data_IF_921713089084
#
_entry.id   IF_921713089084
#
_cell.length_a   1.000
_cell.length_b   1.000
_cell.length_c   1.000
_cell.angle_alpha   90.00
_cell.angle_beta   90.00
_cell.angle_gamma   90.00
#
_symmetry.space_group_name_H-M   'P 1'
#
loop_
_entity.id
_entity.type
_entity.pdbx_description
1 polymer ?
#
# COMPACT_ATOMS: atom_id res chain seq x y z
N UNK A 1 13.45 -4.39 13.11
CA UNK A 1 13.04 -5.49 14.53
C UNK A 1 12.36 -6.21 13.74
N UNK A 2 12.71 -7.18 14.00
CA UNK A 2 11.85 -8.45 13.57
C UNK A 2 10.70 -8.49 14.20
N UNK A 3 9.28 -9.26 13.49
CA UNK A 3 8.01 -9.65 13.25
C UNK A 3 7.78 -10.59 14.89
N UNK A 4 8.32 -10.32 15.81
CA UNK A 4 8.01 -11.45 17.11
C UNK A 4 6.85 -11.36 17.37
N UNK A 5 6.70 -12.82 17.23
CA UNK A 5 4.88 -13.30 17.50
C UNK A 5 4.08 -12.97 18.59
N UNK A 6 2.65 -12.76 18.67
CA UNK A 6 1.94 -11.97 19.54
C UNK A 6 1.81 -12.89 20.90
N UNK A 7 2.18 -12.30 21.92
CA UNK A 7 1.36 -12.81 23.39
C UNK A 7 -0.14 -13.43 23.00
N UNK A 8 -0.06 -14.87 23.50
CA UNK A 8 -1.52 -15.58 23.27
C UNK A 8 -2.05 -15.23 24.74
N UNK A 9 -3.32 -15.18 24.70
CA UNK A 9 -4.02 -15.01 26.33
C UNK A 9 -3.57 -15.79 27.56
N UNK A 10 -3.25 -17.57 27.04
CA UNK A 10 -2.26 -17.94 28.03
C UNK A 10 -1.18 -17.57 28.70
N UNK A 11 -0.08 -17.13 27.99
CA UNK A 11 0.80 -15.93 27.84
C UNK A 11 0.65 -15.40 29.18
N UNK A 12 -0.51 -14.38 29.06
CA UNK A 12 -0.92 -13.09 29.48
C UNK A 12 -1.80 -13.84 30.77
N UNK A 13 -2.15 -14.62 30.89
CA UNK A 13 -2.70 -15.02 32.73
C UNK A 13 -1.69 -15.97 32.83
N UNK A 14 -0.27 -16.30 32.77
CA UNK A 14 0.87 -16.64 33.71
C UNK A 14 1.44 -15.81 33.28
N UNK A 15 1.60 -13.97 32.94
CA UNK A 15 2.06 -12.98 33.61
C UNK A 15 1.42 -12.45 34.61
N UNK A 16 0.03 -12.69 34.41
CA UNK A 16 -0.79 -12.37 35.94
C UNK A 16 -0.26 -12.64 36.94
N UNK A 17 -0.30 -14.31 36.80
CA UNK A 17 -0.47 -15.14 37.80
C UNK A 17 1.50 -15.05 38.13
N UNK A 18 2.49 -14.99 37.83
CA UNK A 18 3.44 -14.08 37.64
C UNK A 18 3.65 -13.34 38.60
N UNK A 19 2.93 -12.38 38.16
CA UNK A 19 2.74 -10.82 38.95
C UNK A 19 2.39 -10.54 40.45
N UNK A 20 1.45 -11.48 40.80
CA UNK A 20 0.66 -12.28 41.91
C UNK A 20 1.86 -12.94 42.99
N UNK A 21 2.39 -13.73 42.09
CA UNK A 21 3.77 -14.64 42.96
C UNK A 21 5.21 -13.63 42.92
N UNK A 22 4.61 -12.30 42.67
CA UNK A 22 6.23 -11.55 42.80
C UNK A 22 6.90 -11.40 41.70
N UNK A 23 7.20 -12.51 41.44
CA UNK A 23 8.26 -12.74 40.18
C UNK A 23 8.89 -11.36 39.53
N UNK A 24 10.27 -11.33 39.15
CA UNK A 24 10.46 -10.45 37.99
C UNK A 24 10.32 -10.62 36.79
N UNK A 25 10.60 -9.66 36.14
CA UNK A 25 10.37 -10.13 34.41
C UNK A 25 11.16 -11.02 33.72
N UNK A 26 12.06 -11.15 34.30
CA UNK A 26 13.26 -12.44 33.47
C UNK A 26 12.69 -13.62 34.16
N UNK A 27 12.11 -13.79 35.43
CA UNK A 27 11.47 -15.52 35.55
C UNK A 27 10.01 -15.80 35.18
N UNK A 28 9.44 -14.54 34.78
CA UNK A 28 8.44 -14.33 33.98
C UNK A 28 8.32 -14.90 33.09
N UNK A 29 9.12 -14.00 32.29
CA UNK A 29 9.60 -14.20 30.64
C UNK A 29 10.24 -16.12 30.42
N UNK A 30 11.06 -16.33 31.52
CA UNK A 30 11.70 -17.65 31.26
C UNK A 30 10.58 -19.10 31.29
N UNK A 31 9.56 -18.47 32.19
CA UNK A 31 8.78 -19.43 32.39
C UNK A 31 7.65 -19.51 31.50
N UNK A 32 7.62 -18.53 30.43
CA UNK A 32 6.57 -18.59 28.95
C UNK A 32 8.07 -18.65 27.88
N UNK A 33 8.57 -19.14 28.12
CA UNK A 33 9.67 -18.85 26.98
C UNK A 33 9.86 -17.53 25.54
N UNK A 34 9.93 -16.60 26.52
CA UNK A 34 9.45 -15.06 25.86
C UNK A 34 10.93 -14.05 26.71
N UNK A 35 11.37 -13.48 26.22
CA UNK A 35 12.75 -12.51 26.44
C UNK A 35 12.15 -11.33 27.62
N UNK A 36 12.64 -10.99 29.03
CA UNK A 36 12.21 -10.61 29.66
C UNK A 36 11.23 -9.04 29.41
N UNK A 37 12.44 -8.66 28.44
CA UNK A 37 11.62 -7.47 27.83
C UNK A 37 10.52 -7.14 26.61
N UNK A 38 9.73 -8.29 26.61
CA UNK A 38 8.16 -8.68 26.36
C UNK A 38 7.53 -8.47 26.88
N UNK A 39 7.51 -9.25 28.53
CA UNK A 39 7.12 -8.83 29.39
C UNK A 39 7.03 -7.59 30.08
N UNK A 40 7.90 -7.33 30.20
CA UNK A 40 8.25 -5.35 30.76
C UNK A 40 7.57 -4.80 29.66
N UNK A 41 7.40 -4.92 28.67
CA UNK A 41 6.55 -3.80 27.55
C UNK A 41 5.43 -4.28 27.27
N UNK A 42 5.08 -5.88 27.98
CA UNK A 42 3.87 -5.95 27.85
C UNK A 42 2.40 -5.24 29.14
N UNK A 43 3.53 -5.50 30.61
CA UNK A 43 2.98 -5.18 31.64
C UNK A 43 2.99 -3.25 32.14
N UNK A 44 3.95 -3.02 31.23
CA UNK A 44 3.83 -1.23 30.95
C UNK A 44 2.61 -0.93 30.36
N UNK A 45 2.54 -1.53 29.62
CA UNK A 45 1.45 -0.89 27.81
C UNK A 45 0.24 -1.04 28.71
N UNK A 46 0.08 -2.09 29.94
CA UNK A 46 -1.05 -2.88 30.17
C UNK A 46 -1.37 -2.09 31.62
N UNK A 47 -0.99 -0.89 31.90
CA UNK A 47 -1.04 -0.64 33.70
C UNK A 47 -0.09 -0.67 34.35
N UNK A 48 0.92 -1.42 33.79
CA UNK A 48 1.45 -1.87 35.32
C UNK A 48 1.18 -2.67 35.93
N UNK A 49 2.02 -2.99 37.10
CA UNK A 49 1.82 -4.57 37.62
C UNK A 49 0.86 -4.53 38.64
N UNK A 50 0.45 -3.30 39.29
CA UNK A 50 -0.47 -3.32 39.81
C UNK A 50 -2.04 -3.16 39.42
N UNK A 51 -2.28 -2.82 38.02
CA UNK A 51 -3.44 -3.07 37.21
C UNK A 51 -3.37 -3.77 35.88
N UNK A 52 -2.27 -4.74 36.25
CA UNK A 52 -2.71 -5.83 35.02
C UNK A 52 -3.58 -6.25 35.21
N UNK A 53 -4.39 -6.85 33.75
CA UNK A 53 -5.42 -8.05 33.52
C UNK A 53 -5.18 -8.68 32.78
N UNK A 54 -4.81 -9.87 31.98
CA UNK A 54 -4.57 -10.33 31.39
C UNK A 54 -6.12 -10.63 30.04
N UNK A 55 -7.46 -10.89 30.55
CA UNK A 55 -8.28 -10.82 29.63
C UNK A 55 -8.12 -9.46 29.00
N UNK A 56 -8.40 -7.95 29.73
CA UNK A 56 -7.99 -6.63 29.33
C UNK A 56 -6.80 -6.49 28.35
N UNK A 57 -5.90 -7.02 28.50
CA UNK A 57 -5.11 -6.87 27.56
C UNK A 57 -4.86 -7.93 26.52
N UNK A 58 -5.32 -9.15 26.62
CA UNK A 58 -5.97 -9.40 25.09
C UNK A 58 -6.83 -8.86 24.50
N UNK A 59 -8.08 -8.75 24.86
CA UNK A 59 -8.90 -7.99 24.42
C UNK A 59 -9.16 -6.73 23.88
N UNK A 60 -7.34 -5.52 23.93
CA UNK A 60 -6.65 -4.47 23.55
C UNK A 60 -5.98 -5.13 22.63
N UNK A 61 -5.38 -5.97 22.81
CA UNK A 61 -4.42 -6.41 21.81
C UNK A 61 -5.47 -6.94 20.21
N UNK A 62 -6.08 -7.55 20.55
CA UNK A 62 -8.14 -8.68 19.53
C UNK A 62 -7.90 -7.17 18.92
N UNK A 63 -8.52 -6.02 19.38
CA UNK A 63 -8.95 -4.83 18.97
C UNK A 63 -7.92 -3.76 18.04
N UNK A 64 -6.57 -4.05 18.56
CA UNK A 64 -5.42 -3.31 17.21
C UNK A 64 -5.69 -4.25 16.23
N UNK A 65 -5.39 -5.30 16.63
CA UNK A 65 -5.15 -6.33 15.55
C UNK A 65 -6.38 -6.33 14.50
N UNK A 66 -7.65 -5.95 14.78
CA UNK A 66 -8.71 -5.74 13.73
C UNK A 66 -8.60 -4.59 12.43
N UNK A 67 -7.67 -4.10 13.06
CA UNK A 67 -6.72 -2.86 12.09
C UNK A 67 -7.99 -2.29 10.86
N UNK A 68 -9.26 -2.08 11.09
CA UNK A 68 -10.58 -1.16 10.22
C UNK A 68 -9.50 -0.01 10.40
N UNK A 69 -8.57 0.50 9.23
CA UNK A 69 -8.18 1.73 9.54
C UNK A 69 -9.54 2.44 8.46
N UNK A 70 -10.44 3.30 8.83
CA UNK A 70 -11.90 4.24 8.49
C UNK A 70 -10.97 4.71 7.52
N UNK A 71 -11.59 4.26 6.06
CA UNK A 71 -10.82 4.87 4.37
C UNK A 71 -11.11 6.68 4.71
N UNK A 72 -10.41 7.43 4.44
CA UNK A 72 -10.45 8.74 4.41
C UNK A 72 -11.66 9.47 4.01
N UNK A 73 -12.21 8.39 2.70
CA UNK A 73 -13.31 8.62 2.11
C UNK A 73 -14.59 8.41 2.67
N UNK A 74 -14.56 7.62 3.77
CA UNK A 74 -15.91 7.22 4.39
C UNK A 74 -15.66 7.55 5.52
N UNK A 75 -14.29 7.99 6.03
CA UNK A 75 -14.39 8.68 7.35
C UNK A 75 -15.23 10.71 7.40
N UNK A 76 -14.88 11.18 5.92
CA UNK A 76 -15.27 12.42 5.90
C UNK A 76 -16.37 12.75 4.72
N UNK A 77 -17.77 12.92 5.35
CA UNK A 77 -18.76 13.56 4.54
C UNK A 77 -18.52 14.01 3.08
N UNK A 78 -18.00 15.37 3.79
CA UNK A 78 -17.78 16.25 2.28
C UNK A 78 -17.08 15.59 1.18
N UNK A 79 -16.24 14.77 1.53
CA UNK A 79 -15.12 14.32 0.70
C UNK A 79 -16.07 12.93 -0.06
N UNK A 80 -16.56 12.34 0.70
CA UNK A 80 -17.71 11.36 -0.12
C UNK A 80 -18.48 11.63 -0.35
N UNK A 81 -19.12 13.09 -0.71
CA UNK A 81 -20.27 13.55 -1.29
C UNK A 81 -19.68 14.20 -2.61
N UNK A 82 -18.47 14.69 -2.74
CA UNK A 82 -17.61 14.96 -3.90
C UNK A 82 -17.81 13.56 -4.83
N UNK A 83 -17.18 12.94 -4.00
CA UNK A 83 -16.19 11.75 -4.93
C UNK A 83 -17.99 10.96 -5.67
N UNK A 84 -19.02 11.42 -5.00
CA UNK A 84 -20.53 10.69 -5.69
C UNK A 84 -20.79 11.69 -6.40
N UNK A 85 -20.41 12.92 -6.48
CA UNK A 85 -21.58 13.59 -7.56
C UNK A 85 -20.13 13.98 -8.92
N UNK A 86 -18.56 13.41 -8.49
CA UNK A 86 -17.62 13.54 -9.70
C UNK A 86 -18.36 12.25 -10.72
N UNK A 87 -19.35 10.98 -10.00
CA UNK A 87 -19.38 9.64 -9.88
C UNK A 87 -20.58 10.08 -10.66
N UNK A 88 -21.39 10.75 -10.23
CA UNK A 88 -22.93 11.42 -10.95
C UNK A 88 -22.65 11.87 -12.49
N UNK A 89 -21.52 12.92 -12.25
CA UNK A 89 -21.02 13.28 -13.73
C UNK A 89 -20.43 12.41 -14.75
N UNK A 90 -20.73 11.24 -14.28
CA UNK A 90 -19.60 9.92 -15.36
C UNK A 90 -18.11 10.75 -15.29
N UNK A 91 -17.35 11.10 -14.39
CA UNK A 91 -16.06 11.38 -14.23
C UNK A 91 -15.43 9.70 -13.78
N UNK A 92 -14.21 9.65 -14.31
CA UNK A 92 -13.58 8.56 -14.13
C UNK A 92 -12.64 8.52 -12.22
N UNK A 93 -12.83 7.61 -11.92
CA UNK A 93 -11.73 7.94 -10.69
C UNK A 93 -10.72 8.72 -10.25
N UNK A 94 -10.24 8.52 -11.90
CA UNK A 94 -8.38 9.62 -11.70
C UNK A 94 -8.93 11.09 -12.19
N UNK A 95 -9.84 11.55 -12.66
CA UNK A 95 -10.21 12.31 -12.73
C UNK A 95 -10.99 13.36 -11.56
N UNK A 96 -11.75 12.66 -11.05
CA UNK A 96 -12.49 13.30 -9.51
C UNK A 96 -10.82 13.23 -8.58
N UNK A 97 -10.09 12.33 -8.41
CA UNK A 97 -9.08 12.38 -7.89
C UNK A 97 -7.91 14.13 -8.26
N UNK A 98 -7.66 13.84 -9.62
CA UNK A 98 -7.05 15.12 -9.97
C UNK A 98 -8.28 16.22 -9.96
N UNK A 99 -9.19 16.68 -10.39
CA UNK A 99 -9.97 17.55 -9.60
C UNK A 99 -10.20 18.09 -8.46
N UNK A 100 -10.23 17.02 -7.18
CA UNK A 100 -10.06 17.50 -6.09
C UNK A 100 -8.71 18.03 -5.50
N UNK A 101 -7.55 17.91 -5.82
CA UNK A 101 -6.59 18.08 -5.70
C UNK A 101 -6.38 19.38 -6.77
N UNK A 102 -7.02 19.66 -7.70
CA UNK A 102 -6.61 21.29 -8.00
C UNK A 102 -7.58 22.18 -7.68
N UNK A 103 -8.55 21.66 -6.84
CA UNK A 103 -9.88 22.54 -6.30
C UNK A 103 -9.56 23.03 -5.28
N UNK A 104 -8.86 22.45 -4.39
CA UNK A 104 -8.38 22.37 -2.94
C UNK A 104 -6.39 22.03 -2.85
N UNK A 105 -5.85 22.94 -3.42
CA UNK A 105 -4.49 22.55 -3.23
C UNK A 105 -3.38 22.30 -1.52
N UNK A 106 -4.53 23.26 -1.06
CA UNK A 106 -4.16 23.88 0.01
C UNK A 106 -4.37 23.25 1.20
N UNK A 107 -5.80 22.20 1.33
CA UNK A 107 -6.28 20.95 2.05
C UNK A 107 -6.13 19.62 1.42
N UNK A 108 -5.04 19.18 2.28
CA UNK A 108 -5.08 17.44 2.00
C UNK A 108 -6.15 16.55 2.55
N UNK A 109 -6.94 17.22 3.08
CA UNK A 109 -8.37 16.19 4.00
C UNK A 109 -9.17 15.99 2.32
N UNK A 110 -8.37 16.79 1.46
CA UNK A 110 -9.69 16.40 0.23
C UNK A 110 -8.68 15.36 -0.72
N UNK A 111 -7.34 15.78 -0.53
CA UNK A 111 -6.34 14.53 -1.42
C UNK A 111 -6.84 13.28 -1.36
N UNK A 112 -6.99 12.29 -2.38
CA UNK A 112 -7.42 11.05 -2.10
C UNK A 112 -6.77 10.18 -3.54
N UNK A 113 -5.87 9.49 -3.16
CA UNK A 113 -5.69 8.62 -4.87
C UNK A 113 -6.64 7.78 -5.40
N UNK A 114 -6.81 7.56 -6.66
CA UNK A 114 -7.71 7.01 -7.75
C UNK A 114 -8.07 5.89 -7.09
N UNK A 115 -6.67 4.85 -6.83
CA UNK A 115 -7.12 3.69 -6.01
C UNK A 115 -7.99 3.79 -4.78
N UNK A 116 -7.47 4.91 -3.87
CA UNK A 116 -8.55 4.79 -2.52
C UNK A 116 -10.39 5.00 -3.37
N UNK A 117 -10.37 5.72 -4.72
CA UNK A 117 -11.40 5.78 -4.71
C UNK A 117 -12.54 4.35 -5.18
N UNK A 118 -11.63 3.71 -6.11
CA UNK A 118 -12.23 2.37 -6.14
C UNK A 118 -11.68 1.56 -6.11
N UNK A 119 -10.83 1.31 -4.52
CA UNK A 119 -11.40 0.59 -3.17
C UNK A 119 -12.94 0.78 -2.52
N UNK A 120 -13.37 2.05 -2.21
CA UNK A 120 -14.40 2.24 -1.73
C UNK A 120 -15.64 2.21 -2.30
N UNK A 121 -15.77 1.83 -4.17
CA UNK A 121 -16.73 1.63 -4.78
C UNK A 121 -16.67 0.06 -4.31
N UNK A 122 -15.79 -0.66 -4.43
CA UNK A 122 -15.46 -2.20 -3.82
C UNK A 122 -16.45 -2.29 -3.24
N UNK A 123 -16.37 -1.89 -2.03
CA UNK A 123 -16.62 -1.86 -0.72
C UNK A 123 -17.44 -1.87 -0.16
N UNK A 124 -18.40 -0.30 -0.88
CA UNK A 124 -19.60 0.10 -0.56
C UNK A 124 -20.22 -0.87 -1.45
N UNK A 125 -20.00 -1.20 -2.62
CA UNK A 125 -20.60 -2.12 -3.62
C UNK A 125 -20.29 -4.27 -2.99
N UNK A 126 -19.63 -3.80 -1.54
CA UNK A 126 -20.26 -5.89 -1.36
C UNK A 126 -21.67 -5.78 -0.43
N UNK A 127 -22.43 -4.53 -0.78
CA UNK A 127 -23.84 -4.70 -0.17
C UNK A 127 -24.76 -4.19 -1.68
N UNK A 128 -25.76 -5.09 -2.32
CA UNK A 128 -26.23 -4.95 -3.34
C UNK A 128 -25.92 -4.06 -4.95
N UNK A 129 -24.97 -3.39 -4.75
CA UNK A 129 -24.33 -2.15 -5.63
C UNK A 129 -23.31 -3.13 -7.30
N UNK A 130 -23.65 -4.03 -7.42
CA UNK A 130 -22.92 -4.23 -8.52
C UNK A 130 -23.27 -3.91 -9.83
N UNK A 131 -24.69 -3.65 -10.13
CA UNK A 131 -25.10 -3.14 -11.15
C UNK A 131 -24.80 -1.57 -11.47
N UNK A 132 -25.37 -0.59 -11.29
CA UNK A 132 -24.69 1.00 -11.11
C UNK A 132 -23.48 1.46 -11.41
N UNK A 133 -22.49 0.59 -10.78
CA UNK A 133 -21.06 0.62 -10.55
C UNK A 133 -20.22 0.48 -12.09
N UNK A 134 -21.26 -0.60 -12.52
CA UNK A 134 -20.51 -1.31 -14.07
C UNK A 134 -21.25 -0.34 -14.96
N UNK A 135 -22.30 0.29 -15.25
CA UNK A 135 -22.91 1.49 -16.05
C UNK A 135 -22.28 2.58 -15.95
N UNK A 136 -21.61 3.02 -15.11
CA UNK A 136 -20.62 4.22 -15.08
C UNK A 136 -18.90 3.93 -15.51
N UNK A 137 -18.58 2.86 -15.90
CA UNK A 137 -17.15 2.55 -16.12
C UNK A 137 -17.28 2.14 -17.59
N UNK A 138 -16.58 3.09 -18.31
CA UNK A 138 -16.21 2.95 -19.95
C UNK A 138 -15.80 1.60 -20.50
N UNK A 139 -15.10 0.58 -19.58
CA UNK A 139 -15.03 -0.70 -19.27
C UNK A 139 -15.77 -1.64 -18.41
N UNK A 140 -16.85 -2.19 -18.78
CA UNK A 140 -17.87 -3.39 -17.19
C UNK A 140 -17.04 -3.56 -16.88
N UNK A 141 -15.60 -4.03 -16.41
CA UNK A 141 -14.96 -4.68 -15.36
C UNK A 141 -14.97 -4.40 -14.34
N UNK A 142 -15.70 -5.60 -13.06
CA UNK A 142 -15.70 -5.18 -11.86
C UNK A 142 -14.52 -5.63 -10.72
N UNK A 143 -13.41 -6.19 -11.33
CA UNK A 143 -12.46 -6.88 -10.87
C UNK A 143 -11.35 -6.43 -11.75
N UNK A 144 -10.16 -5.70 -11.00
CA UNK A 144 -8.88 -5.94 -11.57
C UNK A 144 -7.83 -7.19 -11.96
N UNK A 145 -7.17 -6.99 -13.02
CA UNK A 145 -5.90 -7.74 -12.84
C UNK A 145 -4.88 -7.11 -12.59
N UNK A 146 -4.36 -8.13 -11.12
CA UNK A 146 -3.24 -7.70 -10.58
C UNK A 146 -2.29 -7.23 -11.82
N UNK A 147 -1.72 -6.12 -11.61
CA UNK A 147 -0.42 -6.24 -12.13
C UNK A 147 0.91 -6.62 -11.13
N UNK A 148 1.49 -7.52 -11.49
CA UNK A 148 2.16 -8.32 -11.18
C UNK A 148 3.72 -7.49 -11.21
N UNK A 149 4.86 -7.17 -10.31
CA UNK A 149 5.73 -6.79 -9.95
C UNK A 149 6.08 -7.39 -8.84
N UNK A 150 7.26 -8.09 -8.40
CA UNK A 150 8.37 -8.60 -9.48
C UNK A 150 8.73 -9.69 -8.51
N UNK A 151 9.60 -11.19 -9.58
CA UNK A 151 10.27 -12.10 -9.26
C UNK A 151 11.51 -11.26 -9.72
N UNK A 152 12.38 -10.73 -9.64
CA UNK A 152 13.92 -10.43 -10.11
C UNK A 152 14.24 -12.54 -9.43
N UNK A 153 14.41 -13.51 -10.09
CA UNK A 153 15.12 -14.49 -9.99
C UNK A 153 16.03 -14.24 -11.46
N UNK A 154 17.24 -13.76 -11.53
CA UNK A 154 18.30 -13.74 -12.62
C UNK A 154 18.32 -15.26 -12.68
N UNK A 155 18.60 -15.02 -14.44
CA UNK A 155 19.76 -15.89 -14.55
C UNK A 155 19.58 -15.37 -16.23
N UNK A 156 21.53 -15.45 -16.77
CA UNK A 156 21.77 -15.43 -17.71
C UNK A 156 21.64 -16.72 -19.19
N UNK A 157 21.21 -16.13 -20.23
CA UNK A 157 21.59 -16.55 -21.49
C UNK A 157 21.03 -18.30 -22.10
N UNK A 158 20.74 -18.51 -23.10
CA UNK A 158 21.20 -19.53 -23.62
C UNK A 158 19.62 -19.27 -25.01
N UNK A 159 20.15 -19.64 -26.28
CA UNK A 159 19.12 -19.32 -27.40
C UNK A 159 18.36 -18.32 -27.89
N UNK A 160 19.28 -17.13 -27.49
CA UNK A 160 18.53 -16.05 -28.17
C UNK A 160 19.41 -15.36 -29.36
N UNK A 161 17.99 -15.83 -30.75
CA UNK A 161 18.83 -15.46 -32.28
C UNK A 161 19.79 -14.30 -32.71
N UNK A 162 21.02 -14.55 -32.62
CA UNK A 162 21.75 -13.68 -33.23
C UNK A 162 21.21 -12.87 -34.50
N UNK A 163 21.85 -11.62 -34.50
CA UNK A 163 22.06 -10.78 -36.14
C UNK A 163 22.24 -11.13 -37.51
N UNK A 164 22.54 -12.37 -37.19
CA UNK A 164 23.98 -13.56 -38.41
C UNK A 164 22.48 -13.95 -38.67
N UNK A 165 21.19 -14.27 -38.31
CA UNK A 165 20.49 -15.47 -38.32
C UNK A 165 18.88 -14.14 -38.76
N UNK A 166 19.18 -13.58 -39.36
CA UNK A 166 18.18 -12.89 -39.98
C UNK A 166 17.92 -13.10 -41.27
N UNK A 167 16.56 -13.06 -41.34
CA UNK A 167 15.85 -13.97 -42.55
C UNK A 167 16.66 -12.38 -44.04
N UNK A 168 16.81 -13.17 -45.52
CA UNK A 168 17.67 -12.27 -45.94
C UNK A 168 17.31 -11.20 -46.69
N UNK A 169 15.80 -10.69 -46.32
CA UNK A 169 14.67 -10.24 -46.79
C UNK A 169 15.24 -8.49 -46.06
N UNK A 170 16.20 -9.00 -45.14
CA UNK A 170 15.91 -7.51 -43.96
C UNK A 170 17.58 -6.65 -44.94
N UNK A 171 18.21 -7.28 -45.63
CA UNK A 171 19.17 -6.96 -46.17
C UNK A 171 18.89 -5.70 -47.19
N UNK A 172 17.66 -6.08 -47.48
CA UNK A 172 17.59 -5.51 -49.21
C UNK A 172 16.67 -4.16 -49.19
N UNK A 173 16.87 -3.23 -47.79
CA UNK A 173 16.55 -1.86 -47.32
C UNK A 173 16.07 -1.00 -48.47
N UNK A 174 14.84 -1.57 -49.10
CA UNK A 174 14.35 -0.85 -49.98
C UNK A 174 12.84 -0.52 -49.58
N UNK A 175 13.07 -0.09 -48.19
CA UNK A 175 11.84 0.99 -47.84
C UNK A 175 12.79 2.22 -46.46
N UNK A 176 12.68 3.37 -47.02
CA UNK A 176 13.13 4.11 -46.36
C UNK A 176 12.81 4.92 -44.95
N UNK A 177 13.62 5.00 -43.88
CA UNK A 177 13.18 5.78 -42.60
C UNK A 177 13.18 4.78 -41.26
N UNK A 178 13.90 3.88 -41.24
CA UNK A 178 15.03 3.25 -39.58
C UNK A 178 15.79 4.41 -39.45
N UNK A 179 15.87 5.70 -38.75
CA UNK A 179 16.72 6.72 -38.70
C UNK A 179 16.23 7.54 -37.22
N UNK A 180 17.24 7.41 -36.43
CA UNK A 180 17.35 8.70 -35.48
C UNK A 180 16.56 9.45 -35.11
N UNK A 181 16.26 9.62 -33.68
CA UNK A 181 16.82 9.96 -32.49
C UNK A 181 16.59 11.47 -32.35
N UNK A 182 15.78 11.82 -31.24
CA UNK A 182 16.02 13.59 -31.11
C UNK A 182 15.34 13.61 -29.58
N UNK A 183 16.46 14.41 -28.93
CA UNK A 183 16.57 14.74 -27.14
C UNK A 183 15.83 15.88 -27.42
N UNK A 184 14.99 15.87 -26.69
CA UNK A 184 14.68 17.51 -26.71
C UNK A 184 14.78 18.69 -25.67
N UNK A 185 16.05 18.94 -25.72
CA UNK A 185 16.50 19.87 -24.85
C UNK A 185 16.11 21.52 -24.90
N UNK A 186 15.67 21.98 -24.29
CA UNK A 186 14.82 23.24 -24.18
C UNK A 186 15.24 25.11 -24.48
N UNK A 187 15.27 25.48 -24.84
CA UNK A 187 15.39 26.98 -25.39
C UNK A 187 16.01 27.93 -23.95
N UNK A 188 17.50 27.69 -23.92
CA UNK A 188 18.57 27.99 -23.49
C UNK A 188 19.51 27.64 -23.11
N UNK A 189 20.11 26.80 -23.70
CA UNK A 189 21.72 25.82 -23.25
C UNK A 189 22.24 26.41 -23.81
N UNK A 190 22.78 27.42 -22.98
CA UNK A 190 24.33 28.12 -23.02
C UNK A 190 24.72 28.40 -21.97
N UNK A 191 25.71 27.46 -21.64
CA UNK A 191 26.95 27.33 -20.90
C UNK A 191 27.81 26.05 -21.43
N UNK A 192 29.05 27.19 -21.82
CA UNK A 192 30.17 28.14 -21.58
C UNK A 192 31.38 27.16 -21.19
N UNK A 193 32.29 27.64 -22.18
CA UNK A 193 33.82 26.97 -21.45
C UNK A 193 34.38 25.27 -22.02
N UNK A 194 35.34 24.63 -22.48
CA UNK A 194 36.64 25.79 -22.66
C UNK A 194 37.38 25.24 -23.69
N UNK A 195 38.63 25.75 -24.59
CA UNK A 195 39.16 25.04 -25.13
C UNK A 195 40.74 24.31 -24.23
N UNK A 196 41.43 23.55 -25.51
CA UNK A 196 42.04 23.94 -25.86
C UNK A 196 42.74 23.25 -27.63
N UNK A 197 42.98 23.49 -28.36
CA UNK A 197 43.92 23.11 -29.30
C UNK A 197 44.32 23.75 -31.27
#
# INVERSE_FOLDING_TARGET
MGRGRPLELMEREMIALGIKKRMSYREIGDSIGRDHSVVFREIERNGGRENYWALRAQRWADQLRKRPKDRKILASPKLAGAVEDGLREKWSPMQIARRLRRDHPEDDSWWVSHETIYQTLFIQAKGTLRSEVREGLRRGRVQRRPRSRASQIGSKIKNMVLISERPQEAEDRAVPGFWEGDLIIGKDHASGDRDPG
#
